data_IF_474313321590
#
_entry.id   IF_474313321590
#
_cell.length_a   1.000
_cell.length_b   1.000
_cell.length_c   1.000
_cell.angle_alpha   90.00
_cell.angle_beta   90.00
_cell.angle_gamma   90.00
#
_symmetry.space_group_name_H-M   'P 1'
#
loop_
_entity.id
_entity.type
_entity.pdbx_description
1 polymer ?
#
# COMPACT_ATOMS: atom_id res chain seq x y z
N UNK A 1 -1.07 3.05 -3.35
CA UNK A 1 -2.74 3.35 -2.71
C UNK A 1 -2.89 4.30 -3.66
N UNK A 2 -2.58 5.35 -3.44
CA UNK A 2 -3.42 7.01 -3.82
C UNK A 2 -3.83 6.40 -5.63
N UNK A 3 -3.10 5.47 -6.21
CA UNK A 3 -4.13 5.54 -7.60
C UNK A 3 -5.14 4.69 -7.61
N UNK A 4 -5.04 3.35 -6.59
CA UNK A 4 -6.36 2.40 -5.99
C UNK A 4 -7.51 3.87 -5.93
N UNK A 5 -7.16 4.27 -4.40
CA UNK A 5 -7.83 5.54 -4.04
C UNK A 5 -8.48 5.92 -5.01
N UNK A 6 -8.11 6.66 -5.84
CA UNK A 6 -8.86 7.82 -6.57
C UNK A 6 -9.82 7.47 -7.85
N UNK A 7 -8.94 6.52 -8.32
CA UNK A 7 -9.95 5.66 -9.32
C UNK A 7 -11.27 4.89 -8.60
N UNK A 8 -11.22 4.42 -7.05
CA UNK A 8 -12.01 4.11 -6.50
C UNK A 8 -13.34 5.17 -6.13
N UNK A 9 -13.01 6.18 -5.72
CA UNK A 9 -13.48 7.29 -5.20
C UNK A 9 -14.12 7.72 -6.60
N UNK A 10 -13.17 8.01 -7.72
CA UNK A 10 -14.16 8.92 -8.71
C UNK A 10 -13.60 7.62 -10.21
N UNK A 11 -14.87 7.26 -10.50
CA UNK A 11 -14.13 6.77 -12.11
C UNK A 11 -13.39 7.94 -13.37
N UNK A 12 -12.54 7.07 -13.01
CA UNK A 12 -12.27 8.29 -14.67
C UNK A 12 -12.24 7.61 -15.70
N UNK A 13 -13.05 7.59 -16.38
CA UNK A 13 -13.43 7.40 -17.53
C UNK A 13 -12.14 7.21 -18.67
N UNK A 14 -10.94 7.97 -18.93
CA UNK A 14 -9.58 7.79 -19.70
C UNK A 14 -8.47 6.87 -19.42
N UNK A 15 -8.96 6.48 -17.46
CA UNK A 15 -7.94 5.48 -16.96
C UNK A 15 -8.76 3.80 -17.80
N UNK A 16 -7.65 3.17 -18.37
CA UNK A 16 -7.85 2.21 -19.05
C UNK A 16 -7.15 0.60 -17.96
N UNK A 17 -6.47 1.44 -17.15
CA UNK A 17 -6.15 0.42 -16.14
C UNK A 17 -5.04 1.29 -15.00
N UNK A 18 -5.05 0.31 -13.70
CA UNK A 18 -4.35 1.07 -12.51
C UNK A 18 -3.28 0.05 -11.94
N UNK A 19 -2.11 0.60 -12.07
CA UNK A 19 -0.83 -0.30 -11.69
C UNK A 19 0.07 -0.14 -10.49
N UNK A 20 -0.97 -0.05 -9.23
CA UNK A 20 -0.33 -0.11 -7.60
C UNK A 20 1.27 -0.88 -8.09
N UNK A 21 2.42 -0.48 -7.72
CA UNK A 21 3.70 -1.03 -7.46
C UNK A 21 4.25 -1.16 -5.90
N UNK A 22 4.45 -1.72 -5.44
CA UNK A 22 4.82 -2.48 -4.16
C UNK A 22 3.55 -1.13 -3.34
N UNK A 23 2.09 -1.33 -3.26
CA UNK A 23 1.48 -0.71 -2.32
C UNK A 23 1.49 -1.45 -0.71
N UNK A 24 1.60 -0.76 0.31
CA UNK A 24 1.17 -0.97 1.43
C UNK A 24 -0.60 -1.30 1.83
N UNK A 25 -0.56 -2.27 3.03
CA UNK A 25 -2.32 -1.96 3.59
C UNK A 25 -1.92 -1.25 4.90
N UNK A 26 -3.25 -0.51 4.33
CA UNK A 26 -3.42 0.79 5.58
C UNK A 26 -4.44 0.19 6.10
N UNK A 27 -4.89 -0.63 5.94
CA UNK A 27 -6.13 -0.82 7.16
C UNK A 27 -6.06 -0.87 8.46
N UNK A 28 -6.01 -0.55 9.25
CA UNK A 28 -6.34 0.03 10.98
C UNK A 28 -5.66 -1.20 11.68
N UNK A 29 -7.02 -2.20 12.12
CA UNK A 29 -6.45 -3.44 12.35
C UNK A 29 -5.71 -4.20 11.93
N UNK A 30 -5.50 -4.62 10.96
CA UNK A 30 -4.58 -5.58 10.36
C UNK A 30 -3.03 -4.59 10.48
N UNK A 31 -3.23 -3.35 10.80
CA UNK A 31 -1.36 -3.05 10.99
C UNK A 31 -1.45 -3.36 12.63
N UNK A 32 -2.37 -2.59 13.36
CA UNK A 32 -2.46 -3.31 14.56
C UNK A 32 -2.10 -4.61 15.08
N UNK A 33 -2.47 -5.14 14.09
CA UNK A 33 -2.66 -7.10 14.43
C UNK A 33 -1.08 -7.22 14.22
N UNK A 34 -0.72 -6.47 13.25
CA UNK A 34 0.91 -7.06 12.56
C UNK A 34 1.77 -6.49 13.46
N UNK A 35 1.85 -4.86 14.33
CA UNK A 35 2.86 -4.51 14.79
C UNK A 35 2.10 -3.29 15.85
N UNK A 36 1.58 -4.26 16.93
CA UNK A 36 0.56 -3.37 18.13
C UNK A 36 1.15 -2.47 19.16
N UNK A 37 2.44 -3.17 19.13
CA UNK A 37 2.74 -1.90 20.04
C UNK A 37 3.52 -0.39 19.42
N UNK A 38 4.08 -0.88 18.36
CA UNK A 38 4.83 0.34 17.65
C UNK A 38 3.75 1.13 16.74
N UNK A 39 2.61 0.62 16.00
CA UNK A 39 1.89 1.28 15.65
C UNK A 39 0.91 1.90 16.24
N UNK A 40 0.34 1.48 17.35
CA UNK A 40 -0.58 1.92 18.32
C UNK A 40 0.22 3.25 19.47
N UNK A 41 1.34 3.23 19.72
CA UNK A 41 2.63 4.24 20.11
C UNK A 41 1.92 5.67 18.65
N UNK A 42 2.68 5.15 18.28
CA UNK A 42 2.65 5.72 17.01
C UNK A 42 1.36 7.02 16.65
N UNK A 43 0.56 6.23 16.39
CA UNK A 43 -1.08 6.70 16.19
C UNK A 43 -1.27 7.17 17.49
N UNK A 44 -0.93 6.55 18.70
CA UNK A 44 -1.65 7.96 19.55
C UNK A 44 -0.83 9.28 20.05
N UNK A 45 0.29 8.81 19.30
CA UNK A 45 1.53 10.26 19.71
C UNK A 45 0.72 11.19 18.53
N UNK A 46 0.93 10.65 17.31
CA UNK A 46 0.62 11.18 16.39
C UNK A 46 -1.24 12.49 16.80
N UNK A 47 -2.37 11.54 16.66
CA UNK A 47 -3.30 12.01 17.49
C UNK A 47 -3.18 13.19 18.56
N UNK A 48 -2.75 12.70 19.58
CA UNK A 48 -2.27 13.87 20.65
C UNK A 48 -1.86 15.55 20.11
N UNK A 49 -0.63 15.07 18.78
CA UNK A 49 -0.13 16.07 18.52
C UNK A 49 -0.90 16.84 17.50
N UNK A 50 -1.97 16.48 16.94
CA UNK A 50 -2.72 16.74 16.26
C UNK A 50 -3.88 17.84 17.45
N UNK A 51 -4.26 17.04 17.99
CA UNK A 51 -4.95 17.30 19.33
C UNK A 51 -4.57 18.80 19.39
N UNK A 52 -3.59 18.81 19.99
CA UNK A 52 -2.40 19.98 20.48
C UNK A 52 -2.36 21.02 19.64
N UNK A 53 -3.23 21.12 17.99
CA UNK A 53 -2.72 22.04 17.32
C UNK A 53 -1.65 21.58 16.49
N UNK A 54 -0.75 20.46 16.92
CA UNK A 54 0.75 20.67 16.24
C UNK A 54 0.79 19.65 14.81
N UNK A 55 -0.24 19.85 14.01
CA UNK A 55 -0.52 18.78 13.21
C UNK A 55 1.06 18.65 12.26
N UNK A 56 2.07 19.35 12.11
CA UNK A 56 3.39 19.21 11.35
C UNK A 56 4.12 18.44 12.22
N UNK A 57 3.72 18.25 13.13
CA UNK A 57 5.15 17.11 14.11
C UNK A 57 5.60 16.27 13.65
N UNK A 58 6.68 16.13 13.64
CA UNK A 58 7.25 14.95 12.53
C UNK A 58 7.44 13.55 13.00
N UNK A 59 6.88 12.18 12.37
CA UNK A 59 7.38 11.03 12.95
C UNK A 59 8.05 10.11 12.50
N UNK A 60 9.55 9.55 13.06
CA UNK A 60 10.06 8.45 11.82
C UNK A 60 9.34 7.05 12.78
N UNK A 61 8.28 6.43 12.95
CA UNK A 61 7.63 5.47 12.83
C UNK A 61 8.99 4.09 12.87
N UNK A 62 9.61 4.41 11.98
CA UNK A 62 10.43 3.06 11.45
C UNK A 62 8.99 1.86 11.23
N UNK A 63 9.36 0.44 11.11
CA UNK A 63 9.11 -0.45 10.70
C UNK A 63 7.25 -0.83 11.29
N UNK A 64 6.32 -0.53 10.29
CA UNK A 64 6.40 -1.06 9.12
C UNK A 64 6.27 0.48 7.78
N UNK A 65 6.85 1.33 8.03
CA UNK A 65 6.97 2.70 7.45
C UNK A 65 8.17 3.31 7.79
N UNK A 66 9.20 2.98 6.75
CA UNK A 66 10.32 3.56 6.57
C UNK A 66 10.50 4.96 6.00
N UNK A 67 9.52 5.53 6.30
CA UNK A 67 9.44 7.56 6.01
C UNK A 67 9.17 7.82 7.30
N UNK A 68 9.51 9.37 6.60
CA UNK A 68 9.10 10.21 7.86
C UNK A 68 7.49 10.84 7.48
N UNK A 69 6.98 10.90 8.77
CA UNK A 69 5.40 11.30 8.30
C UNK A 69 4.90 12.42 9.33
N UNK A 70 4.05 13.71 9.10
CA UNK A 70 3.46 14.59 9.79
C UNK A 70 2.83 14.06 10.76
N UNK A 71 2.00 14.25 11.55
CA UNK A 71 1.19 14.11 12.73
C UNK A 71 -0.19 13.52 11.49
N UNK A 72 -0.40 14.87 11.45
CA UNK A 72 -1.98 14.77 10.37
C UNK A 72 -1.77 13.73 9.41
N UNK A 73 -0.69 13.64 8.62
CA UNK A 73 -0.61 12.47 7.50
C UNK A 73 -0.73 11.28 7.80
N UNK A 74 0.22 10.94 9.52
CA UNK A 74 0.14 9.67 9.69
C UNK A 74 -1.29 8.95 10.29
N UNK A 75 -2.14 10.10 11.22
CA UNK A 75 -3.42 9.82 11.38
C UNK A 75 -4.38 10.04 10.44
N UNK A 76 -4.47 9.99 9.00
CA UNK A 76 -5.30 10.82 8.16
C UNK A 76 -4.87 9.47 7.08
N UNK A 77 -4.00 8.54 7.37
CA UNK A 77 -3.62 7.63 5.78
C UNK A 77 -3.49 6.07 6.76
N UNK A 78 -3.24 6.39 8.06
CA UNK A 78 -3.63 5.09 9.02
C UNK A 78 -5.41 5.58 10.00
N UNK A 79 -6.23 5.61 8.94
CA UNK A 79 -7.21 5.95 10.00
C UNK A 79 -8.37 4.94 10.47
N UNK A 80 -8.64 4.51 11.28
CA UNK A 80 -9.58 3.09 12.01
C UNK A 80 -10.59 3.82 10.57
N UNK A 81 -11.58 4.33 10.37
CA UNK A 81 -11.97 4.15 8.96
C UNK A 81 -11.78 3.90 8.05
N UNK A 82 -10.35 2.89 7.53
CA UNK A 82 -9.60 2.62 6.57
C UNK A 82 -9.82 3.20 5.52
N UNK A 83 -10.20 4.76 5.31
CA UNK A 83 -10.26 5.68 3.98
C UNK A 83 -9.34 5.29 2.60
N UNK A 84 -8.04 4.33 3.22
CA UNK A 84 -6.99 4.50 2.39
C UNK A 84 -6.77 2.73 2.15
N UNK A 85 -7.32 2.16 2.80
CA UNK A 85 -7.04 0.39 3.28
C UNK A 85 -6.91 -0.51 1.56
N UNK A 86 -6.09 -0.77 1.05
CA UNK A 86 -5.92 -1.00 -0.67
C UNK A 86 -6.77 -1.81 -0.81
N UNK A 87 -6.90 -3.38 -0.28
CA UNK A 87 -7.49 -4.36 -0.63
C UNK A 87 -9.50 -3.72 -0.83
N UNK A 88 -9.44 -3.07 0.60
CA UNK A 88 -11.10 -2.47 0.19
C UNK A 88 -11.39 -1.77 -0.75
N UNK A 89 -10.49 -0.61 -0.60
CA UNK A 89 -10.48 0.33 -2.38
C UNK A 89 -10.78 -0.01 -3.75
N UNK A 90 -9.52 -1.34 -3.65
CA UNK A 90 -9.71 -1.85 -5.17
C UNK A 90 -10.55 -2.89 -5.42
N UNK A 91 -11.70 -3.42 -4.64
CA UNK A 91 -12.98 -3.61 -5.00
C UNK A 91 -13.58 -2.83 -5.90
N UNK A 92 -13.66 -1.25 -5.71
CA UNK A 92 -14.35 -0.48 -6.05
C UNK A 92 -14.07 -0.09 -7.47
N UNK A 93 -12.67 -0.91 -7.94
CA UNK A 93 -12.33 0.18 -8.98
C UNK A 93 -12.92 -1.52 -10.33
N UNK A 94 -13.18 -0.16 -11.58
CA UNK A 94 -14.18 -0.50 -12.45
C UNK A 94 -12.96 -1.46 -13.74
N UNK A 95 -12.13 -0.99 -14.01
CA UNK A 95 -10.62 -0.81 -14.65
C UNK A 95 -10.14 -1.75 -13.95
N UNK A 96 -9.36 -2.76 -15.36
CA UNK A 96 -8.36 -3.95 -14.87
C UNK A 96 -7.40 -3.25 -14.02
N UNK A 97 -6.68 -3.81 -12.79
CA UNK A 97 -5.93 -3.73 -11.98
C UNK A 97 -4.64 -4.62 -12.24
N UNK A 98 -3.34 -4.52 -12.07
CA UNK A 98 -2.45 -5.22 -11.49
C UNK A 98 -1.13 -4.30 -10.78
N UNK A 99 -1.46 -5.57 -9.35
CA UNK A 99 -0.66 -4.77 -8.43
C UNK A 99 0.43 -5.99 -8.72
N UNK A 100 1.93 -5.29 -8.61
CA UNK A 100 3.05 -5.49 -8.34
C UNK A 100 4.09 -5.99 -7.35
N UNK A 101 4.28 -6.85 -6.83
CA UNK A 101 5.11 -7.04 -5.63
C UNK A 101 6.87 -7.31 -6.12
N UNK A 102 7.68 -7.44 -5.15
CA UNK A 102 9.11 -7.57 -5.15
C UNK A 102 8.88 -9.11 -4.04
N UNK A 103 9.36 -10.18 -4.12
CA UNK A 103 9.25 -11.13 -3.23
C UNK A 103 10.32 -11.13 -1.85
N UNK A 104 11.06 -10.12 -1.89
CA UNK A 104 12.23 -10.01 -0.94
C UNK A 104 10.98 -8.74 0.21
N UNK A 105 10.09 -7.90 -0.04
CA UNK A 105 9.74 -6.47 -0.03
C UNK A 105 8.14 -7.37 1.05
N UNK A 106 8.04 -9.03 0.94
CA UNK A 106 6.88 -9.20 0.71
C UNK A 106 6.79 -9.87 2.17
N UNK A 107 7.80 -11.07 1.94
CA UNK A 107 8.20 -12.50 2.62
C UNK A 107 9.60 -12.68 2.76
N UNK A 108 10.89 -11.68 2.06
CA UNK A 108 12.48 -11.97 2.19
C UNK A 108 12.78 -11.58 2.71
N UNK A 109 13.99 -11.00 2.95
CA UNK A 109 15.04 -10.38 4.18
C UNK A 109 15.18 -8.84 3.67
N UNK A 110 14.30 -8.14 3.14
CA UNK A 110 14.05 -7.44 3.15
C UNK A 110 12.13 -6.34 3.18
N UNK A 111 11.77 -7.27 4.67
CA UNK A 111 10.06 -7.61 4.69
C UNK A 111 9.99 -5.78 5.11
N UNK A 112 8.56 -5.90 3.96
CA UNK A 112 7.85 -4.03 4.64
C UNK A 112 6.73 -4.88 4.79
N UNK A 113 6.29 -4.67 6.19
CA UNK A 113 4.84 -5.37 6.29
C UNK A 113 3.97 -5.34 5.97
N UNK A 114 3.57 -3.80 5.62
CA UNK A 114 2.13 -2.98 4.85
C UNK A 114 2.38 -4.16 3.54
N UNK A 115 3.48 -4.03 2.44
CA UNK A 115 3.66 -4.73 1.48
C UNK A 115 3.28 -5.47 1.59
N UNK A 116 3.87 -6.98 2.11
CA UNK A 116 3.26 -7.89 2.74
C UNK A 116 1.70 -8.76 3.01
N UNK A 117 1.20 -6.86 3.65
CA UNK A 117 0.02 -7.44 4.00
C UNK A 117 -0.94 -7.11 3.37
N UNK A 118 -0.43 -6.16 2.00
CA UNK A 118 -1.67 -5.85 1.11
C UNK A 118 -1.47 -7.31 -0.31
N UNK A 119 -0.17 -7.65 -0.18
CA UNK A 119 -0.11 -8.67 -1.36
C UNK A 119 -0.77 -10.17 -0.64
N UNK A 120 -0.94 -10.60 0.08
CA UNK A 120 -1.36 -11.04 0.73
C UNK A 120 -3.23 -11.40 0.82
N UNK A 121 -3.62 -9.63 1.17
CA UNK A 121 -4.90 -9.41 1.00
C UNK A 121 -5.39 -9.51 -0.08
N UNK A 122 -4.88 -8.98 -1.14
CA UNK A 122 -5.12 -8.60 -2.56
C UNK A 122 -5.31 -9.93 -2.96
N UNK A 123 -4.32 -11.05 -3.29
CA UNK A 123 -4.42 -12.34 -3.64
C UNK A 123 -5.36 -13.10 -3.18
N UNK A 124 -5.69 -13.13 -1.19
CA UNK A 124 -6.94 -13.78 -0.96
C UNK A 124 -8.27 -13.19 -1.35
N UNK A 125 -8.68 -11.80 -1.71
CA UNK A 125 -9.72 -11.52 -1.86
C UNK A 125 -10.23 -12.25 -4.04
N UNK A 126 -9.31 -12.80 -4.54
CA UNK A 126 -9.81 -12.90 -6.06
C UNK A 126 -10.68 -12.27 -6.47
N UNK A 127 -10.21 -10.88 -6.87
CA UNK A 127 -11.29 -10.13 -7.78
C UNK A 127 -11.25 -10.22 -9.26
N UNK A 128 -11.92 -10.06 -9.83
CA UNK A 128 -11.82 -10.73 -11.17
C UNK A 128 -10.99 -9.80 -11.99
N UNK A 129 -11.13 -8.10 -11.86
CA UNK A 129 -10.74 -7.38 -12.47
C UNK A 129 -9.21 -7.37 -11.92
N UNK A 130 -8.16 -8.17 -10.98
CA UNK A 130 -6.90 -7.94 -10.78
C UNK A 130 -6.28 -8.88 -11.01
N UNK A 131 -5.16 -8.69 -11.19
CA UNK A 131 -3.93 -9.79 -11.21
C UNK A 131 -3.02 -9.24 -10.43
N UNK A 132 -2.30 -10.22 -9.65
CA UNK A 132 -1.08 -10.15 -8.66
C UNK A 132 0.35 -10.88 -9.38
N UNK A 133 1.05 -10.29 -9.39
CA UNK A 133 2.56 -10.27 -9.94
C UNK A 133 3.39 -10.01 -8.88
N UNK A 134 4.06 -11.01 -8.41
CA UNK A 134 5.54 -11.15 -7.85
C UNK A 134 6.62 -11.26 -8.53
N UNK A 135 8.14 -10.58 -8.56
CA UNK A 135 8.60 -10.49 -8.91
C UNK A 135 10.20 -10.65 -7.94
N UNK A 136 10.55 -12.32 -8.32
CA UNK A 136 11.49 -12.78 -7.49
C UNK A 136 12.70 -12.09 -7.13
N UNK A 137 13.30 -12.15 -6.27
CA UNK A 137 14.46 -11.45 -5.69
C UNK A 137 14.45 -9.92 -5.45
N UNK A 138 13.16 -9.46 -5.96
CA UNK A 138 12.85 -7.82 -6.13
C UNK A 138 12.65 -7.57 -4.39
N UNK A 139 12.92 -6.26 -4.23
CA UNK A 139 12.72 -5.58 -3.10
C UNK A 139 11.86 -4.57 -3.50
N UNK A 140 11.46 -3.37 -2.13
CA UNK A 140 10.82 -2.23 -2.69
C UNK A 140 10.72 -1.38 -3.44
N UNK A 141 12.80 -1.38 -4.05
CA UNK A 141 12.81 -0.28 -5.11
C UNK A 141 13.10 -0.94 -6.85
N UNK A 142 12.76 -2.38 -6.05
CA UNK A 142 13.30 -3.14 -7.54
C UNK A 142 14.48 -2.78 -8.38
N UNK A 143 15.82 -2.82 -6.84
CA UNK A 143 17.20 -3.14 -7.39
C UNK A 143 17.64 -3.97 -8.22
N UNK A 144 18.35 -3.94 -9.30
CA UNK A 144 18.69 -4.72 -10.33
C UNK A 144 17.71 -5.38 -10.80
N UNK A 145 16.25 -5.38 -10.79
CA UNK A 145 15.04 -6.30 -11.12
C UNK A 145 14.31 -4.85 -12.10
N UNK A 146 15.14 -4.09 -12.44
CA UNK A 146 14.02 -3.29 -13.39
C UNK A 146 13.96 -3.19 -14.61
N UNK A 147 14.62 -3.79 -15.28
CA UNK A 147 14.36 -4.78 -16.68
C UNK A 147 12.81 -5.72 -16.56
N UNK A 148 12.83 -6.39 -15.41
CA UNK A 148 12.11 -7.39 -14.98
C UNK A 148 10.68 -6.75 -14.61
N UNK A 149 10.55 -5.41 -14.24
CA UNK A 149 9.97 -4.88 -13.81
C UNK A 149 8.69 -4.20 -15.15
N UNK A 150 9.86 -3.91 -15.80
CA UNK A 150 9.46 -3.10 -16.85
C UNK A 150 8.88 -4.08 -17.64
N UNK A 151 9.06 -5.26 -18.15
CA UNK A 151 8.64 -6.09 -18.77
C UNK A 151 7.22 -7.24 -18.51
N UNK A 152 7.04 -7.03 -16.87
CA UNK A 152 6.31 -7.42 -16.56
C UNK A 152 4.80 -6.68 -16.47
N UNK A 153 5.02 -5.24 -16.35
CA UNK A 153 4.07 -3.82 -16.49
C UNK A 153 4.27 -3.94 -18.06
N UNK A 154 4.43 -3.82 -19.17
CA UNK A 154 4.71 -3.55 -20.48
C UNK A 154 3.91 -4.66 -20.90
N UNK A 155 4.23 -6.03 -20.59
CA UNK A 155 3.87 -7.07 -20.89
C UNK A 155 2.02 -7.28 -20.84
N UNK A 156 1.94 -7.08 -19.52
CA UNK A 156 0.24 -7.09 -19.04
C UNK A 156 -0.07 -5.82 -19.69
N UNK A 157 0.07 -4.27 -20.09
CA UNK A 157 -0.57 -3.59 -20.77
C UNK A 157 -0.80 -3.61 -22.45
N UNK A 158 -0.07 -4.90 -22.83
CA UNK A 158 -0.78 -5.66 -24.24
C UNK A 158 -1.77 -6.72 -24.12
N UNK A 159 -2.18 -6.71 -22.86
CA UNK A 159 -3.42 -7.67 -22.50
C UNK A 159 -4.73 -6.77 -22.55
N UNK A 160 -4.79 -5.84 -22.80
CA UNK A 160 -5.81 -4.74 -22.10
C UNK A 160 -6.16 -4.28 -23.36
#
# INVERSE_FOLDING_TARGET
>A
VRSVYAQAKEQFPEVVAVLPVSPGEYNYEGLKELHPDNFLRVYHDATHEVAEGRPHTFFTPGMPWGSTWSASAFVDCFNADNRYSVTARVEEVECPVMFIFGSEECEGPQVLLACGAAMRSVKAAEFPHITVNIIDGANHGYQGRDLELFETIHGWLKTI
#
